data_IF_447379274228
#
_entry.id   IF_447379274228
#
_cell.length_a   1.000
_cell.length_b   1.000
_cell.length_c   1.000
_cell.angle_alpha   90.00
_cell.angle_beta   90.00
_cell.angle_gamma   90.00
#
_symmetry.space_group_name_H-M   'P 1'
#
loop_
_entity.id
_entity.type
_entity.pdbx_description
1 polymer ?
#
# COMPACT_ATOMS: atom_id res chain seq x y z
N UNK A 1 -14.45 -14.61 15.42
CA UNK A 1 -13.08 -14.84 16.39
C UNK A 1 -12.18 -14.45 15.69
N UNK A 2 -10.95 -14.42 16.71
CA UNK A 2 -10.15 -13.65 16.59
C UNK A 2 -8.47 -14.54 16.21
N UNK A 3 -8.48 -13.50 14.88
CA UNK A 3 -7.44 -14.35 13.80
C UNK A 3 -6.27 -14.42 15.09
N UNK A 4 -5.36 -15.51 15.09
CA UNK A 4 -4.29 -15.29 15.95
C UNK A 4 -3.41 -14.68 14.95
N UNK A 5 -2.91 -13.51 14.72
CA UNK A 5 -1.80 -12.85 14.35
C UNK A 5 0.12 -13.37 14.89
N UNK A 6 -0.31 -14.60 15.71
CA UNK A 6 0.84 -15.43 16.35
C UNK A 6 1.79 -15.37 16.07
N UNK A 7 2.42 -14.79 14.51
CA UNK A 7 4.04 -15.22 14.02
C UNK A 7 4.96 -13.56 14.40
N UNK A 8 4.17 -12.76 14.38
CA UNK A 8 4.76 -11.68 14.20
C UNK A 8 5.42 -11.16 15.67
N UNK A 9 5.30 -11.76 16.70
CA UNK A 9 5.47 -10.70 18.18
C UNK A 9 6.60 -11.02 18.73
N UNK A 10 7.57 -11.95 17.83
CA UNK A 10 8.91 -12.29 18.67
C UNK A 10 10.27 -12.05 17.83
N UNK A 11 9.77 -10.72 17.54
CA UNK A 11 11.21 -9.80 16.45
C UNK A 11 11.26 -8.50 17.35
N UNK A 12 10.88 -7.82 18.38
CA UNK A 12 11.36 -6.78 18.53
C UNK A 12 12.47 -6.31 19.25
N UNK A 13 13.47 -7.07 19.22
CA UNK A 13 14.74 -6.47 19.84
C UNK A 13 15.43 -5.97 19.11
N UNK A 14 15.61 -6.10 17.91
CA UNK A 14 16.52 -5.41 17.13
C UNK A 14 16.03 -4.45 15.93
N UNK A 15 14.71 -4.14 16.31
CA UNK A 15 13.86 -2.89 15.06
C UNK A 15 14.75 -2.18 15.03
N UNK A 16 15.93 -1.62 14.50
CA UNK A 16 16.49 0.00 13.96
C UNK A 16 15.25 1.35 14.38
N UNK A 17 15.59 1.90 15.14
CA UNK A 17 14.59 2.75 15.15
C UNK A 17 14.46 3.66 14.11
N UNK A 18 12.96 4.44 14.52
CA UNK A 18 12.57 5.55 13.32
C UNK A 18 13.65 6.62 13.39
N UNK A 19 13.93 7.62 12.85
CA UNK A 19 14.44 8.82 12.97
C UNK A 19 13.91 9.83 14.05
N UNK A 20 14.67 10.54 14.76
CA UNK A 20 13.71 11.41 15.53
C UNK A 20 12.22 12.31 14.40
N UNK A 21 13.30 13.08 13.70
CA UNK A 21 11.80 13.69 12.68
C UNK A 21 10.66 12.76 12.10
N UNK A 22 10.95 11.41 12.10
CA UNK A 22 10.04 10.73 11.09
C UNK A 22 8.98 10.26 12.75
N UNK A 23 9.47 10.11 13.87
CA UNK A 23 8.90 9.75 15.12
C UNK A 23 8.13 10.91 15.24
N UNK A 24 8.26 11.94 15.13
CA UNK A 24 7.49 13.08 15.30
C UNK A 24 6.59 13.45 14.70
N UNK A 25 6.54 12.84 13.03
CA UNK A 25 5.50 12.96 12.11
C UNK A 25 4.43 11.68 12.30
N UNK A 26 5.01 10.67 13.04
CA UNK A 26 3.77 9.07 13.13
C UNK A 26 3.25 9.48 14.19
N UNK A 27 3.69 10.23 15.80
CA UNK A 27 2.91 10.73 16.37
C UNK A 27 1.84 11.72 16.57
N UNK A 28 2.73 12.82 15.52
CA UNK A 28 1.61 14.04 15.16
C UNK A 28 0.20 13.07 13.92
N UNK A 29 0.58 12.27 13.13
CA UNK A 29 -0.53 11.49 12.46
C UNK A 29 -1.06 10.76 13.56
N UNK A 30 -0.57 9.91 14.56
CA UNK A 30 -1.14 9.41 15.65
C UNK A 30 -2.03 10.36 16.39
N UNK A 31 -1.54 11.32 16.39
CA UNK A 31 -2.82 12.77 17.94
C UNK A 31 -4.01 13.01 16.65
N UNK A 32 -3.88 13.15 15.13
CA UNK A 32 -4.84 13.60 14.46
C UNK A 32 -5.71 12.61 14.57
N UNK A 33 -5.52 11.08 14.63
CA UNK A 33 -6.51 10.25 14.48
C UNK A 33 -7.13 10.08 15.72
N UNK A 34 -6.50 10.62 17.12
CA UNK A 34 -7.85 10.86 18.26
C UNK A 34 -8.81 12.04 18.20
N UNK A 35 -8.16 12.68 17.55
CA UNK A 35 -8.97 14.26 17.21
C UNK A 35 -10.15 14.11 16.15
N UNK A 36 -9.95 12.85 15.16
CA UNK A 36 -10.52 12.78 14.58
C UNK A 36 -11.97 11.90 14.98
N UNK A 37 -13.06 12.93 14.19
CA UNK A 37 -14.35 12.70 14.96
C UNK A 37 -14.44 10.55 14.62
N UNK A 38 -14.00 10.39 13.59
CA UNK A 38 -14.19 9.15 12.69
C UNK A 38 -12.87 8.35 13.07
N UNK A 39 -12.20 8.83 13.67
CA UNK A 39 -10.55 8.35 13.92
C UNK A 39 -9.60 7.65 12.48
N UNK A 40 -9.89 8.88 11.59
CA UNK A 40 -9.78 8.83 10.28
C UNK A 40 -8.32 9.29 10.31
N UNK A 41 -7.28 9.11 9.83
CA UNK A 41 -6.21 9.49 9.10
C UNK A 41 -5.94 9.98 7.68
N UNK A 42 -6.47 11.44 7.97
CA UNK A 42 -6.40 12.31 6.57
C UNK A 42 -5.37 12.30 5.57
N UNK A 43 -5.70 11.70 4.18
CA UNK A 43 -4.56 11.56 2.52
C UNK A 43 -3.98 12.58 2.82
N UNK A 44 -3.69 13.68 3.19
CA UNK A 44 -2.87 14.83 2.77
C UNK A 44 -2.15 14.59 4.48
N UNK A 45 -2.10 13.89 5.43
CA UNK A 45 -1.36 13.59 6.42
C UNK A 45 -0.40 12.59 6.12
N UNK A 46 -1.18 11.02 5.73
CA UNK A 46 -0.67 10.38 4.60
C UNK A 46 0.60 10.85 3.51
N UNK A 47 0.21 11.77 2.91
CA UNK A 47 1.37 12.35 1.81
C UNK A 47 2.37 13.03 2.40
N UNK A 48 2.03 13.31 3.73
CA UNK A 48 3.25 14.29 4.19
C UNK A 48 4.48 13.23 4.78
N UNK A 49 3.99 12.21 5.34
CA UNK A 49 5.04 11.60 5.75
C UNK A 49 5.22 10.68 4.23
N UNK A 50 5.01 10.59 3.29
CA UNK A 50 5.71 9.83 2.30
C UNK A 50 6.50 11.20 0.90
N UNK A 51 6.15 12.42 1.83
CA UNK A 51 7.08 13.12 1.01
C UNK A 51 7.93 13.45 1.99
N UNK A 52 8.02 13.45 3.46
CA UNK A 52 8.89 13.59 3.99
C UNK A 52 10.14 12.26 3.63
N UNK A 53 9.53 11.07 3.88
CA UNK A 53 10.16 10.21 3.41
C UNK A 53 11.42 10.28 2.29
N UNK A 54 10.24 10.67 0.89
CA UNK A 54 11.23 10.96 -0.34
C UNK A 54 11.97 11.68 -0.32
N UNK A 55 12.12 13.08 0.44
CA UNK A 55 12.87 14.28 0.80
C UNK A 55 14.43 14.12 1.69
N UNK A 56 14.18 13.14 2.89
CA UNK A 56 15.38 12.41 3.59
C UNK A 56 15.94 11.07 3.45
N UNK A 57 15.41 10.46 2.61
CA UNK A 57 15.37 9.30 2.18
C UNK A 57 15.76 8.57 0.44
N UNK A 58 15.84 9.59 -0.12
CA UNK A 58 15.15 9.71 -1.71
C UNK A 58 15.30 8.04 -2.61
N UNK A 59 16.51 7.62 -2.61
CA UNK A 59 17.51 6.32 -2.85
C UNK A 59 16.18 4.70 -2.45
N UNK A 60 15.64 5.19 -1.25
CA UNK A 60 14.89 4.25 -0.14
C UNK A 60 13.56 4.62 0.26
N UNK A 61 13.24 5.56 -0.14
CA UNK A 61 11.58 6.06 0.01
C UNK A 61 10.53 4.99 -0.23
N UNK A 62 11.04 4.47 -1.40
CA UNK A 62 10.57 3.66 -2.05
C UNK A 62 10.53 2.17 -1.53
N UNK A 63 11.25 1.75 -1.26
CA UNK A 63 11.35 0.29 -0.94
C UNK A 63 10.64 0.63 0.58
N UNK A 64 10.65 1.95 1.61
CA UNK A 64 10.05 1.64 2.78
C UNK A 64 8.33 2.04 2.60
N UNK A 65 7.62 2.88 1.30
CA UNK A 65 6.40 2.92 1.69
C UNK A 65 5.76 1.23 0.55
N UNK A 66 6.70 0.78 -0.19
CA UNK A 66 6.39 -0.41 -0.89
C UNK A 66 6.25 -1.81 -0.04
N UNK A 67 7.30 -1.52 1.12
CA UNK A 67 6.94 -2.32 2.33
C UNK A 67 5.85 -2.40 3.36
N UNK A 68 5.77 -1.10 3.26
CA UNK A 68 4.14 -0.63 3.97
C UNK A 68 2.87 -1.00 3.58
N UNK A 69 2.65 -0.84 2.06
CA UNK A 69 2.01 -1.17 1.21
C UNK A 69 1.51 -2.70 1.13
N UNK A 70 2.66 -3.76 1.08
CA UNK A 70 3.07 -4.99 1.27
C UNK A 70 1.70 -5.34 2.43
N UNK A 71 2.66 -4.90 3.53
CA UNK A 71 2.02 -5.47 4.68
C UNK A 71 0.83 -5.30 5.07
N UNK A 72 0.43 -3.84 4.75
CA UNK A 72 -1.00 -3.30 4.50
C UNK A 72 -2.11 -4.45 3.70
N UNK A 73 -1.79 -4.80 2.03
CA UNK A 73 -2.64 -5.29 1.70
C UNK A 73 -2.69 -6.76 2.07
N UNK A 74 -1.67 -7.52 2.57
CA UNK A 74 -1.35 -8.71 3.50
C UNK A 74 -2.27 -8.66 5.04
N UNK A 75 -2.23 -7.65 5.46
CA UNK A 75 -3.53 -7.63 6.36
C UNK A 75 -5.01 -7.73 6.22
N UNK A 76 -5.58 -7.16 5.11
CA UNK A 76 -6.49 -7.58 4.41
C UNK A 76 -6.93 -8.29 3.68
N UNK A 77 -6.04 -9.24 2.85
CA UNK A 77 -6.18 -10.12 2.43
C UNK A 77 -7.13 -11.48 2.32
N UNK A 78 -7.10 -12.24 3.64
CA UNK A 78 -8.00 -12.86 4.15
C UNK A 78 -8.81 -12.71 4.20
N UNK A 79 -9.86 -11.23 4.28
CA UNK A 79 -11.25 -10.46 4.38
C UNK A 79 -11.65 -11.06 2.88
N UNK A 80 -10.76 -10.22 1.85
CA UNK A 80 -11.07 -10.40 0.70
C UNK A 80 -11.70 -12.17 0.40
N UNK A 81 -10.60 -12.98 0.61
CA UNK A 81 -10.63 -14.17 0.24
C UNK A 81 -11.51 -14.85 0.79
N UNK A 82 -12.31 -14.08 2.39
CA UNK A 82 -13.09 -15.26 2.90
C UNK A 82 -14.44 -14.46 1.83
N UNK A 83 -14.58 -13.17 1.47
CA UNK A 83 -15.68 -12.50 0.52
C UNK A 83 -16.21 -13.17 -0.49
N UNK A 84 -14.69 -13.19 -1.27
CA UNK A 84 -14.71 -13.98 -2.24
C UNK A 84 -13.63 -15.04 -2.92
N UNK A 85 -14.06 -16.12 -1.88
CA UNK A 85 -13.29 -17.52 -1.99
C UNK A 85 -12.36 -17.91 -3.46
N UNK A 86 -13.32 -17.51 -4.45
CA UNK A 86 -12.76 -17.79 -5.89
C UNK A 86 -12.10 -16.86 -6.93
N UNK A 87 -12.04 -15.84 -6.53
CA UNK A 87 -11.43 -14.49 -6.35
C UNK A 87 -10.19 -14.64 -6.33
N UNK A 88 -8.99 -14.61 -7.31
CA UNK A 88 -7.24 -14.66 -6.85
C UNK A 88 -6.77 -13.92 -7.42
N UNK A 89 -7.32 -12.75 -8.48
CA UNK A 89 -6.06 -11.50 -8.65
C UNK A 89 -6.04 -11.10 -7.48
N UNK A 90 -6.52 -10.68 -6.26
CA UNK A 90 -5.60 -10.05 -5.14
C UNK A 90 -4.93 -10.49 -4.74
N UNK A 91 -4.27 -11.80 -4.65
CA UNK A 91 -3.68 -12.37 -4.05
C UNK A 91 -2.72 -12.90 -4.63
N UNK A 92 -2.93 -12.96 -6.05
CA UNK A 92 -1.50 -12.75 -6.99
C UNK A 92 -1.11 -11.08 -7.20
N UNK A 93 -1.63 -10.40 -6.99
CA UNK A 93 -0.97 -8.83 -6.79
C UNK A 93 -0.21 -8.88 -5.67
N UNK A 94 -0.41 -9.51 -4.20
CA UNK A 94 0.59 -9.58 -3.33
C UNK A 94 1.44 -9.98 -3.52
N UNK A 95 1.28 -11.74 -4.27
CA UNK A 95 2.46 -12.11 -4.15
C UNK A 95 3.52 -11.67 -5.33
N UNK A 96 3.14 -10.75 -6.40
CA UNK A 96 3.94 -9.95 -7.13
C UNK A 96 4.49 -8.91 -6.45
N UNK A 97 3.93 -8.20 -5.50
CA UNK A 97 4.51 -7.00 -4.99
C UNK A 97 5.61 -7.74 -4.23
N UNK A 98 5.21 -8.54 -3.07
CA UNK A 98 6.77 -9.38 -2.38
C UNK A 98 7.52 -9.24 -3.70
N UNK A 99 7.41 -10.69 -4.72
CA UNK A 99 8.31 -10.97 -5.56
C UNK A 99 9.48 -9.44 -5.63
N UNK A 100 8.56 -8.22 -6.25
CA UNK A 100 9.41 -7.07 -6.83
C UNK A 100 10.16 -6.42 -5.55
N UNK A 101 9.69 -6.56 -4.06
CA UNK A 101 10.46 -6.03 -3.05
C UNK A 101 11.71 -7.13 -3.34
N UNK A 102 11.43 -8.35 -3.12
CA UNK A 102 12.09 -9.38 -2.67
C UNK A 102 13.59 -9.13 -3.90
N UNK A 103 13.26 -8.24 -5.22
CA UNK A 103 14.59 -8.36 -6.19
C UNK A 103 14.04 -9.31 -7.14
N UNK A 104 13.10 -10.79 -6.98
CA UNK A 104 13.16 -11.54 -7.67
C UNK A 104 12.24 -11.83 -8.97
N UNK A 105 11.54 -9.98 -8.89
CA UNK A 105 10.97 -9.81 -9.92
C UNK A 105 11.40 -8.08 -10.54
N UNK A 106 11.84 -7.98 -11.85
CA UNK A 106 11.91 -6.67 -12.15
C UNK A 106 10.04 -5.61 -12.20
N UNK A 107 10.14 -4.55 -11.38
CA UNK A 107 9.32 -3.97 -11.56
C UNK A 107 8.34 -3.50 -13.07
N UNK A 108 9.55 -3.39 -13.96
CA UNK A 108 9.37 -3.13 -15.59
C UNK A 108 8.63 -4.73 -15.94
N UNK A 109 8.92 -5.53 -15.39
CA UNK A 109 8.46 -6.82 -16.14
C UNK A 109 7.63 -6.49 -16.65
N UNK A 110 7.09 -6.86 -18.04
CA UNK A 110 5.61 -7.53 -18.43
C UNK A 110 4.49 -8.18 -18.12
N UNK A 111 4.71 -8.59 -17.09
CA UNK A 111 4.01 -9.22 -16.12
C UNK A 111 3.37 -8.25 -15.08
N UNK A 112 4.15 -7.40 -14.75
CA UNK A 112 3.66 -6.36 -14.06
C UNK A 112 2.26 -5.57 -14.71
N UNK A 113 2.67 -5.38 -16.19
CA UNK A 113 1.91 -4.28 -16.26
C UNK A 113 0.76 -4.86 -17.07
N UNK A 114 0.69 -6.55 -16.92
CA UNK A 114 -0.79 -6.79 -17.78
C UNK A 114 -1.58 -7.23 -16.24
N UNK A 115 -0.93 -7.34 -14.80
CA UNK A 115 -1.80 -7.62 -13.85
C UNK A 115 -2.47 -6.59 -13.02
N UNK A 116 -1.18 -5.37 -13.29
CA UNK A 116 -1.61 -3.76 -13.07
C UNK A 116 -2.97 -3.23 -13.85
N UNK A 117 -2.68 -3.73 -15.75
CA UNK A 117 -4.17 -3.29 -15.74
C UNK A 117 -5.56 -4.34 -16.00
N UNK A 118 -5.25 -5.23 -15.64
CA UNK A 118 -5.96 -6.21 -15.18
C UNK A 118 -6.87 -5.79 -13.57
N UNK A 119 -6.07 -5.59 -13.07
CA UNK A 119 -6.33 -5.27 -11.71
C UNK A 119 -7.07 -3.60 -11.82
N UNK A 120 -6.93 -2.79 -12.87
CA UNK A 120 -7.16 -1.67 -12.64
C UNK A 120 -8.80 -2.35 -13.15
N UNK A 121 -9.10 -2.80 -13.98
CA UNK A 121 -10.42 -3.31 -14.90
C UNK A 121 -11.41 -4.01 -13.94
N UNK A 122 -10.86 -4.80 -13.01
CA UNK A 122 -11.56 -5.78 -11.92
C UNK A 122 -12.16 -4.39 -10.78
N UNK A 123 -11.06 -3.69 -10.49
CA UNK A 123 -11.14 -2.97 -9.72
C UNK A 123 -12.50 -1.61 -9.61
N UNK A 124 -12.41 -1.03 -11.31
CA UNK A 124 -13.55 -0.72 -11.67
C UNK A 124 -14.52 -1.19 -12.03
N UNK A 125 -15.24 -2.42 -12.22
CA UNK A 125 -15.94 -3.29 -12.71
C UNK A 125 -16.61 -4.40 -11.95
N UNK A 126 -15.80 -3.91 -10.53
CA UNK A 126 -16.46 -4.93 -9.02
C UNK A 126 -16.09 -6.48 -9.36
N UNK A 127 -15.14 -6.67 -9.66
CA UNK A 127 -14.43 -8.13 -10.14
C UNK A 127 -15.37 -8.94 -10.99
N UNK A 128 -16.04 -8.35 -11.66
CA UNK A 128 -17.46 -8.93 -12.75
C UNK A 128 -18.93 -9.21 -11.87
N UNK A 129 -19.00 -8.50 -10.10
CA UNK A 129 -20.00 -9.02 -9.99
C UNK A 129 -20.63 -7.41 -10.18
N UNK A 130 -21.92 -7.73 -9.74
CA UNK A 130 -23.43 -6.93 -9.37
C UNK A 130 -22.36 -5.96 -8.53
N UNK A 131 -22.62 -4.78 -8.42
CA UNK A 131 -21.86 -3.27 -7.33
C UNK A 131 -23.15 -3.73 -5.98
N UNK A 132 -24.07 -4.14 -6.40
CA UNK A 132 -25.11 -3.79 -5.00
C UNK A 132 -24.42 -5.35 -4.33
N UNK A 133 -23.96 -6.75 -5.11
CA UNK A 133 -24.01 -7.67 -4.50
C UNK A 133 -22.43 -7.75 -4.14
N UNK A 134 -21.26 -6.55 -4.29
CA UNK A 134 -19.45 -6.92 -3.76
C UNK A 134 -20.51 -5.53 -2.98
N UNK A 135 -19.41 -6.08 -1.57
CA UNK A 135 -19.70 -5.61 -0.19
C UNK A 135 -18.49 -4.81 -0.68
N UNK A 136 -18.05 -3.34 -0.03
CA UNK A 136 -17.55 -1.98 0.10
C UNK A 136 -16.04 -2.65 0.36
N UNK A 137 -16.29 -3.55 1.75
CA UNK A 137 -14.86 -4.15 2.41
C UNK A 137 -14.31 -4.98 1.23
N UNK A 138 -14.76 -5.94 0.08
CA UNK A 138 -14.35 -6.76 -0.34
C UNK A 138 -13.65 -5.37 -1.74
N UNK A 139 -14.19 -4.78 -2.19
CA UNK A 139 -13.81 -3.98 -3.29
C UNK A 139 -12.56 -3.46 -2.77
N UNK A 140 -12.53 -2.58 -1.41
CA UNK A 140 -11.76 -1.97 -0.77
C UNK A 140 -10.06 -2.82 -0.11
N UNK A 141 -10.19 -3.81 -0.21
CA UNK A 141 -9.29 -4.91 -0.12
C UNK A 141 -8.75 -5.67 -1.12
N UNK A 142 -9.23 -5.88 -2.19
CA UNK A 142 -8.93 -5.92 -3.58
C UNK A 142 -8.28 -4.40 -4.23
N UNK A 143 -8.56 -3.28 -3.83
CA UNK A 143 -8.40 -2.43 -4.11
C UNK A 143 -6.75 -2.08 -3.79
N UNK A 144 -6.71 -2.31 -2.16
CA UNK A 144 -5.38 -2.41 -1.17
C UNK A 144 -4.41 -3.31 -2.15
N UNK A 145 -4.76 -4.61 -2.47
CA UNK A 145 -4.06 -5.27 -3.09
C UNK A 145 -3.47 -4.51 -4.16
N UNK A 146 -4.18 -4.01 -5.21
CA UNK A 146 -3.83 -3.57 -6.22
C UNK A 146 -2.69 -1.52 -6.01
N UNK A 147 -2.75 -1.24 -4.96
CA UNK A 147 -2.21 0.32 -4.68
C UNK A 147 -1.27 -0.53 -4.59
N UNK A 148 -0.84 -1.54 -3.44
CA UNK A 148 0.44 -2.07 -3.08
C UNK A 148 1.32 -2.43 -4.41
N UNK A 149 1.14 -3.38 -5.17
CA UNK A 149 1.44 -3.39 -6.60
C UNK A 149 2.03 -2.51 -6.98
N UNK A 150 1.42 -1.33 -7.45
CA UNK A 150 1.54 0.38 -7.42
C UNK A 150 2.58 0.55 -6.90
N UNK A 151 2.32 0.60 -5.57
CA UNK A 151 3.36 1.26 -5.12
C UNK A 151 4.88 0.73 -4.58
N UNK A 152 4.89 -0.40 -4.96
CA UNK A 152 6.06 -1.52 -4.96
C UNK A 152 6.93 -1.32 -6.02
N UNK A 153 6.30 -0.84 -7.23
CA UNK A 153 6.72 -0.46 -8.84
C UNK A 153 7.34 0.64 -8.91
N UNK A 154 7.29 2.00 -7.98
CA UNK A 154 7.90 2.88 -7.80
C UNK A 154 6.61 3.94 -8.10
N UNK A 155 5.30 3.77 -8.16
CA UNK A 155 4.31 4.97 -8.02
C UNK A 155 4.03 5.84 -6.36
N UNK A 156 4.10 6.85 -6.54
CA UNK A 156 4.49 7.45 -5.49
C UNK A 156 2.73 8.12 -4.99
N UNK A 157 2.35 7.17 -4.16
CA UNK A 157 0.95 7.31 -3.13
C UNK A 157 0.14 8.37 -2.97
N UNK A 158 -0.63 9.49 -3.59
CA UNK A 158 -1.14 10.63 -3.14
C UNK A 158 -0.37 11.85 -3.94
N UNK A 159 0.57 11.49 -4.72
CA UNK A 159 1.62 12.41 -5.19
C UNK A 159 0.36 13.53 -6.47
N UNK A 160 -0.63 13.16 -6.68
CA UNK A 160 -1.45 13.94 -7.13
C UNK A 160 -2.58 14.45 -6.60
N UNK A 161 -2.77 14.18 -5.05
CA UNK A 161 -3.83 14.28 -4.14
C UNK A 161 -4.55 15.83 -4.14
N UNK A 162 -3.65 17.26 -4.61
CA UNK A 162 -4.30 18.17 -5.05
C UNK A 162 -4.35 18.49 -6.70
N UNK A 163 -4.20 17.76 -7.46
CA UNK A 163 -4.38 17.80 -8.80
C UNK A 163 -6.48 16.91 -8.89
N UNK A 164 -6.94 16.28 -7.67
CA UNK A 164 -7.89 15.75 -7.75
C UNK A 164 -9.06 16.37 -7.51
N UNK A 165 -10.06 16.18 -8.44
CA UNK A 165 -11.00 17.24 -8.34
C UNK A 165 -12.45 16.18 -8.69
N UNK A 166 -13.09 16.01 -7.36
CA UNK A 166 -14.56 15.59 -6.87
C UNK A 166 -15.47 16.71 -6.95
N UNK A 167 -16.90 16.45 -7.51
CA UNK A 167 -18.01 17.32 -7.78
C UNK A 167 -18.94 16.46 -7.01
N UNK A 168 -18.94 16.68 -5.99
CA UNK A 168 -20.05 15.98 -5.09
C UNK A 168 -21.22 17.03 -4.62
N UNK A 169 -22.62 16.80 -4.87
CA UNK A 169 -24.23 17.54 -4.94
C UNK A 169 -23.81 19.01 -6.07
N UNK A 170 -23.17 18.86 -7.11
CA UNK A 170 -22.33 20.38 -8.16
C UNK A 170 -21.71 20.87 -7.22
N UNK A 171 -20.78 20.90 -5.77
CA UNK A 171 -20.04 21.41 -5.27
C UNK A 171 -18.67 20.65 -5.71
N UNK A 172 -17.69 21.51 -5.61
CA UNK A 172 -16.30 20.95 -5.26
C UNK A 172 -15.61 20.54 -3.93
N UNK A 173 -15.55 19.49 -3.68
CA UNK A 173 -14.52 19.03 -2.72
C UNK A 173 -13.67 19.23 -2.25
N UNK A 174 -12.95 20.29 -1.52
CA UNK A 174 -11.75 20.86 -1.28
C UNK A 174 -11.01 19.66 -0.56
N UNK A 175 -9.34 20.08 -1.26
CA UNK A 175 -8.35 18.76 -0.95
C UNK A 175 -8.36 18.46 0.29
N UNK A 176 -8.62 19.10 1.76
CA UNK A 176 -8.25 18.69 3.11
C UNK A 176 -9.70 17.87 3.51
N UNK A 177 -10.60 17.66 2.54
CA UNK A 177 -11.90 17.21 2.44
C UNK A 177 -12.40 15.69 1.69
N UNK A 178 -10.88 15.41 1.08
CA UNK A 178 -11.04 14.15 0.48
C UNK A 178 -11.09 13.36 1.31
N UNK A 179 -11.96 12.09 1.44
CA UNK A 179 -12.17 10.89 2.25
C UNK A 179 -11.34 10.09 1.33
N UNK A 180 -10.89 8.84 1.44
CA UNK A 180 -10.15 7.43 0.94
C UNK A 180 -11.27 6.99 -0.13
N UNK A 181 -12.80 6.97 0.09
CA UNK A 181 -13.61 6.50 -0.43
C UNK A 181 -13.25 7.61 -1.90
N UNK A 182 -13.42 8.73 -2.21
CA UNK A 182 -13.29 9.41 -2.93
C UNK A 182 -12.01 9.10 -3.74
N UNK A 183 -11.18 8.95 -3.19
CA UNK A 183 -9.97 9.17 -3.82
C UNK A 183 -9.55 7.42 -4.30
N UNK A 184 -10.15 7.14 -3.78
CA UNK A 184 -10.10 5.54 -4.15
C UNK A 184 -11.00 5.05 -5.59
N UNK A 185 -12.11 5.54 -5.60
CA UNK A 185 -12.28 5.62 -6.54
C UNK A 185 -11.99 6.57 -8.11
N UNK A 186 -10.81 7.38 -7.82
CA UNK A 186 -10.19 8.19 -8.93
C UNK A 186 -8.62 7.16 -9.04
N UNK A 187 -8.64 6.06 -8.46
CA UNK A 187 -7.29 5.62 -8.82
C UNK A 187 -6.34 5.58 -8.19
N UNK A 188 -6.14 7.49 -7.50
CA UNK A 188 -5.07 8.07 -6.62
C UNK A 188 -5.15 7.65 -5.32
N UNK A 189 -5.33 6.93 -4.57
CA UNK A 189 -5.50 5.94 -3.49
C UNK A 189 -3.71 5.62 -3.10
N UNK A 190 -3.72 5.55 -2.09
CA UNK A 190 -2.84 4.35 -1.51
C UNK A 190 -3.56 3.21 -0.85
N UNK A 191 -2.59 1.90 -0.60
CA UNK A 191 -2.82 0.48 0.12
C UNK A 191 -3.26 1.18 1.58
N UNK A 192 -2.64 1.71 2.13
CA UNK A 192 -2.75 2.09 3.57
C UNK A 192 -5.05 2.64 3.77
N UNK A 193 -5.28 3.70 2.52
CA UNK A 193 -6.17 4.40 3.14
C UNK A 193 -7.45 3.00 2.83
N UNK A 194 -7.18 2.43 1.15
CA UNK A 194 -8.54 0.94 0.72
C UNK A 194 -8.18 0.17 2.51
N UNK A 195 -7.24 -0.38 3.01
CA UNK A 195 -7.39 -1.24 4.15
C UNK A 195 -8.14 -0.84 5.49
N UNK A 196 -7.67 1.07 5.69
CA UNK A 196 -8.36 1.51 6.69
C UNK A 196 -10.01 1.31 6.44
N UNK A 197 -10.30 1.41 5.33
CA UNK A 197 -12.04 1.24 4.47
C UNK A 197 -12.70 -0.07 5.00
N UNK A 198 -11.53 -1.11 4.85
CA UNK A 198 -12.13 -2.70 5.07
C UNK A 198 -12.09 -2.53 6.81
N UNK A 199 -11.71 -2.03 7.47
CA UNK A 199 -11.28 -2.31 9.17
C UNK A 199 -12.41 -1.45 9.28
N UNK A 200 -12.67 -0.27 8.74
CA UNK A 200 -13.94 0.81 9.67
C UNK A 200 -15.17 0.00 9.04
N UNK A 201 -15.34 -1.22 8.36
CA UNK A 201 -16.95 -1.66 7.72
C UNK A 201 -17.45 -3.06 8.41
N UNK A 202 -18.20 -3.34 8.69
CA UNK A 202 -18.68 -4.24 9.16
C UNK A 202 -18.85 -4.75 7.93
N UNK A 203 -18.94 -6.41 7.85
CA UNK A 203 -19.52 -7.46 6.74
C UNK A 203 -20.97 -7.08 6.28
N UNK A 204 -21.72 -6.30 6.97
CA UNK A 204 -23.21 -6.12 6.81
C UNK A 204 -23.00 -4.42 6.24
N UNK A 205 -21.88 -3.61 5.87
CA UNK A 205 -21.33 -2.47 5.62
C UNK A 205 -21.60 -1.41 6.89
N UNK A 206 -21.80 -1.49 7.70
CA UNK A 206 -21.98 -0.67 9.08
C UNK A 206 -20.84 -0.60 9.36
N UNK A 207 -20.73 1.04 9.56
CA UNK A 207 -19.42 1.69 9.93
C UNK A 207 -19.09 1.08 11.21
N UNK A 208 -17.41 0.55 11.87
CA UNK A 208 -16.99 0.14 12.81
C UNK A 208 -15.75 1.28 13.23
N UNK A 209 -15.97 2.79 13.61
CA UNK A 209 -14.90 3.33 13.60
C UNK A 209 -14.14 2.66 14.88
N UNK A 210 -13.70 1.78 15.76
CA UNK A 210 -12.72 1.47 16.63
C UNK A 210 -12.36 0.54 15.83
N UNK A 211 -12.34 -0.07 14.88
CA UNK A 211 -11.55 -0.79 13.95
C UNK A 211 -10.76 0.27 13.50
N UNK A 212 -11.22 1.23 12.84
CA UNK A 212 -10.51 2.16 12.11
C UNK A 212 -9.46 2.61 13.17
N UNK A 213 -9.30 3.11 14.60
CA UNK A 213 -8.71 3.42 14.62
C UNK A 213 -7.69 2.31 15.19
N UNK A 214 -8.15 1.35 15.79
CA UNK A 214 -7.10 0.19 15.40
C UNK A 214 -6.32 -0.24 14.77
N UNK A 215 -6.92 0.34 13.36
CA UNK A 215 -5.95 -0.34 12.40
C UNK A 215 -4.77 0.70 12.04
N UNK A 216 -5.14 2.22 12.16
CA UNK A 216 -4.11 3.32 12.16
C UNK A 216 -2.92 3.00 13.24
N UNK A 217 -3.85 2.57 14.54
CA UNK A 217 -2.60 2.65 15.13
C UNK A 217 -1.76 1.46 15.13
N UNK A 218 -1.88 -0.16 14.80
CA UNK A 218 -1.40 -0.05 14.01
C UNK A 218 -0.25 -0.09 12.65
N UNK A 219 -0.83 0.86 12.23
CA UNK A 219 -0.12 0.82 10.80
C UNK A 219 1.03 1.89 11.12
N UNK A 220 0.72 3.13 11.89
CA UNK A 220 1.44 4.26 12.69
C UNK A 220 2.59 3.43 13.03
N UNK A 221 2.46 2.15 14.66
CA UNK A 221 3.43 2.05 15.53
C UNK A 221 4.23 0.49 14.78
N UNK A 222 3.93 0.21 14.09
CA UNK A 222 4.00 -0.98 13.61
C UNK A 222 4.33 -1.14 12.09
N UNK A 223 3.58 -0.69 11.47
CA UNK A 223 3.89 -1.17 9.53
C UNK A 223 4.71 -0.29 9.34
N UNK A 224 5.05 1.10 9.74
CA UNK A 224 5.73 2.03 9.45
C UNK A 224 7.43 1.37 10.10
N UNK A 225 7.54 1.63 10.96
CA UNK A 225 9.04 0.68 11.59
C UNK A 225 9.41 -0.19 10.51
N UNK A 226 8.74 -0.98 10.56
CA UNK A 226 8.79 -2.86 9.76
C UNK A 226 9.18 -2.01 8.71
N UNK A 227 8.69 -1.30 8.05
CA UNK A 227 9.01 -1.06 6.65
C UNK A 227 10.28 -0.17 7.01
N UNK A 228 10.57 0.77 7.02
CA UNK A 228 11.93 0.87 7.32
C UNK A 228 12.61 0.28 8.05
N UNK A 229 12.41 -0.89 8.17
CA UNK A 229 13.31 -1.79 9.02
C UNK A 229 14.05 -2.52 7.85
N UNK A 230 12.83 -3.14 7.01
CA UNK A 230 13.30 -4.21 5.78
C UNK A 230 14.02 -3.02 5.12
N UNK A 231 13.60 -1.93 4.55
CA UNK A 231 14.13 -1.36 3.78
C UNK A 231 15.50 -1.44 3.93
N UNK A 232 15.90 -1.05 5.01
CA UNK A 232 17.55 -0.33 5.57
C UNK A 232 18.13 -1.73 5.57
N UNK A 233 17.82 -3.21 6.24
CA UNK A 233 18.22 -4.26 6.20
C UNK A 233 18.58 -4.83 4.56
N UNK A 234 17.95 -4.48 3.71
CA UNK A 234 17.96 -4.74 1.91
C UNK A 234 19.13 -3.38 1.48
N UNK A 235 18.66 -2.21 1.99
CA UNK A 235 20.17 -1.33 1.50
C UNK A 235 21.55 -1.62 1.61
N UNK A 236 21.79 -2.15 3.12
CA UNK A 236 22.61 -2.98 3.55
C UNK A 236 23.26 -3.85 2.79
N UNK A 237 22.34 -4.95 2.58
CA UNK A 237 22.59 -5.86 1.73
C UNK A 237 23.22 -5.64 -0.17
N UNK A 238 22.48 -4.75 -0.44
CA UNK A 238 23.22 -4.33 -1.62
C UNK A 238 24.50 -3.80 -1.72
N UNK A 239 25.04 -2.60 -0.86
CA UNK A 239 25.94 -1.81 -0.46
C UNK A 239 27.53 -2.95 -0.17
N UNK A 240 27.41 -4.46 -0.15
CA UNK A 240 28.73 -4.89 -0.13
C UNK A 240 28.85 -5.36 -1.42
N UNK A 241 29.89 -5.30 -1.08
CA UNK A 241 31.19 -5.17 -2.53
C UNK A 241 31.01 -5.91 -3.49
N UNK A 242 30.87 -7.34 -3.38
CA UNK A 242 30.80 -9.04 -3.63
C UNK A 242 29.38 -8.85 -5.02
N UNK A 243 28.19 -8.21 -4.90
CA UNK A 243 27.31 -8.36 -5.37
C UNK A 243 27.50 -7.33 -6.40
N UNK A 244 27.73 -6.34 -6.71
CA UNK A 244 28.84 -5.20 -7.73
C UNK A 244 28.86 -6.08 -8.93
N UNK A 245 30.16 -6.91 -8.31
CA UNK A 245 30.99 -7.79 -9.35
C UNK A 245 29.89 -8.39 -10.03
N UNK A 246 29.02 -9.14 -10.05
CA UNK A 246 27.59 -10.30 -10.85
C UNK A 246 26.87 -10.14 -11.49
N UNK A 247 26.48 -8.29 -11.44
CA UNK A 247 25.12 -8.21 -12.34
C UNK A 247 25.78 -7.60 -13.65
N UNK A 248 26.59 -7.98 -14.14
CA UNK A 248 27.53 -7.56 -15.44
C UNK A 248 27.87 -8.81 -16.68
N UNK A 249 27.43 -10.19 -15.80
CA UNK A 249 27.44 -10.96 -16.32
C UNK A 249 26.17 -11.61 -16.98
N UNK A 250 24.89 -11.31 -16.78
CA UNK A 250 23.53 -11.61 -17.31
C UNK A 250 23.06 -10.96 -17.79
N UNK A 251 23.73 -9.73 -19.01
CA UNK A 251 22.90 -8.90 -19.88
C UNK A 251 22.66 -9.94 -21.35
N UNK A 252 21.39 -10.25 -21.60
CA UNK A 252 21.26 -10.70 -22.82
C UNK A 252 21.68 -9.95 -24.11
N UNK A 253 22.54 -9.95 -24.74
CA UNK A 253 23.35 -10.23 -25.84
C UNK A 253 22.39 -10.34 -27.07
N UNK A 254 21.48 -8.46 -26.81
CA UNK A 254 20.50 -8.17 -28.21
C UNK A 254 21.18 -8.06 -29.16
N UNK A 255 22.39 -8.20 -29.80
CA UNK A 255 23.14 -7.30 -30.26
C UNK A 255 22.91 -8.10 -32.20
N UNK A 256 22.34 -9.02 -32.26
CA UNK A 256 22.63 -9.89 -33.35
C UNK A 256 20.97 -10.06 -34.14
N UNK A 257 19.52 -9.73 -33.74
CA UNK A 257 19.05 -10.45 -34.40
C UNK A 257 17.91 -9.63 -34.68
N UNK A 258 17.90 -8.07 -35.16
CA UNK A 258 17.73 -8.13 -35.74
C UNK A 258 18.05 -6.71 -36.79
N UNK A 259 18.47 -7.52 -38.27
CA UNK A 259 18.82 -7.02 -39.57
C UNK A 259 17.43 -7.13 -39.47
N UNK A 260 16.60 -5.94 -40.89
CA UNK A 260 15.42 -5.67 -41.46
C UNK A 260 15.76 -6.32 -42.78
#
# INVERSE_FOLDING_TARGET
MPYPLNGWAKQDADMAPLPLAMQTLVDAAWQEVVDHPEFGLRPITRRQLYLYLQSTEPIRASYIWGWAALLTAQRVLPLFEQSLPNERLPSRLVTLADRVLLGRLPSSSWRISIYLEHAYHATGNSYGYDELELSTSAWCAGAAAYHALREVCGSTPLRSLNQITIVRSQQHVATDKLTDVDIGFCGQGDAAGMAALVYATLPDNRPELSRCKDFWSWWLSTVIPEAWHRATAKAAQHAHPADAARGERDRPDFGSQFRL
#
